data_IF_889255712502
#
_entry.id   IF_889255712502
#
_cell.length_a   1.000
_cell.length_b   1.000
_cell.length_c   1.000
_cell.angle_alpha   90.00
_cell.angle_beta   90.00
_cell.angle_gamma   90.00
#
_symmetry.space_group_name_H-M   'P 1'
#
loop_
_entity.id
_entity.type
_entity.pdbx_description
1 polymer ?
#
# COMPACT_ATOMS: atom_id res chain seq x y z
N UNK A 1 0.84 9.70 -10.51
CA UNK A 1 0.44 10.52 -9.47
C UNK A 1 1.46 10.06 -8.33
N UNK A 2 1.49 10.76 -7.37
CA UNK A 2 2.43 11.15 -6.44
C UNK A 2 2.27 11.72 -5.21
N UNK A 3 2.44 11.25 -4.25
CA UNK A 3 2.08 11.72 -2.36
C UNK A 3 2.55 12.72 -2.17
N UNK A 4 1.58 13.82 -1.37
CA UNK A 4 1.92 15.00 -1.39
C UNK A 4 2.12 14.79 0.55
N UNK A 5 3.76 15.27 0.51
CA UNK A 5 3.89 15.03 2.26
C UNK A 5 3.40 16.30 2.89
N UNK A 6 2.66 15.76 4.09
CA UNK A 6 2.17 17.00 4.74
C UNK A 6 1.46 16.28 6.10
N UNK A 7 2.12 17.46 7.14
CA UNK A 7 1.73 17.55 8.79
C UNK A 7 0.19 16.96 8.68
N UNK A 8 0.22 16.10 10.07
CA UNK A 8 -1.01 15.87 9.97
C UNK A 8 -2.28 16.89 10.40
N UNK A 9 -1.92 17.84 10.99
CA UNK A 9 -2.45 18.94 11.37
C UNK A 9 -2.67 19.89 10.22
N UNK A 10 -2.72 19.78 8.85
CA UNK A 10 -3.34 20.44 7.89
C UNK A 10 -4.05 19.65 6.71
N UNK A 11 -4.67 18.12 7.49
CA UNK A 11 -5.36 17.33 6.99
C UNK A 11 -6.68 18.00 6.15
N UNK A 12 -7.15 19.00 7.23
CA UNK A 12 -8.56 19.75 6.86
C UNK A 12 -8.53 20.44 5.58
N UNK A 13 -7.16 20.86 5.08
CA UNK A 13 -7.32 21.63 3.93
C UNK A 13 -6.94 20.69 2.59
N UNK A 14 -7.15 19.30 2.47
CA UNK A 14 -6.74 18.74 1.33
C UNK A 14 -8.41 18.05 1.30
N UNK A 15 -8.34 17.35 -0.52
CA UNK A 15 -9.21 17.01 -0.94
C UNK A 15 -9.99 15.56 -0.22
N UNK A 16 -11.45 15.21 -0.80
CA UNK A 16 -11.28 13.67 -1.10
C UNK A 16 -10.51 13.42 -2.09
N UNK A 17 -9.99 12.42 -1.60
CA UNK A 17 -9.07 11.16 -2.76
C UNK A 17 -7.54 11.54 -2.66
N UNK A 18 -7.16 12.75 -2.19
CA UNK A 18 -5.62 12.88 -2.35
C UNK A 18 -4.46 11.79 -1.55
N UNK A 19 -3.54 12.04 -2.72
CA UNK A 19 -2.59 11.00 -2.16
C UNK A 19 -1.30 11.54 -1.03
N UNK A 20 -1.64 11.35 -0.07
CA UNK A 20 -0.68 12.20 1.30
C UNK A 20 0.33 11.08 2.05
N UNK A 21 1.10 11.60 2.19
CA UNK A 21 2.44 11.06 3.15
C UNK A 21 2.45 11.89 4.37
N UNK A 22 2.20 11.30 5.44
CA UNK A 22 2.31 11.93 7.24
C UNK A 22 2.86 10.96 7.89
N UNK A 23 4.33 11.80 8.72
CA UNK A 23 4.46 11.33 10.03
C UNK A 23 4.06 11.51 11.05
N UNK A 24 4.00 10.20 11.95
CA UNK A 24 2.98 10.18 13.37
C UNK A 24 3.55 8.93 13.93
N UNK A 25 2.99 9.00 15.08
CA UNK A 25 2.76 7.64 15.82
C UNK A 25 2.00 6.59 15.72
N UNK A 26 1.84 5.57 15.50
CA UNK A 26 1.13 4.38 15.34
C UNK A 26 1.11 3.69 16.35
N UNK A 27 -0.60 3.52 16.20
CA UNK A 27 -1.24 2.51 17.42
C UNK A 27 -2.25 1.76 16.93
N UNK A 28 -2.26 0.45 17.47
CA UNK A 28 -3.46 0.04 16.74
C UNK A 28 -4.52 -0.92 18.16
N UNK A 29 -5.52 -1.22 17.82
CA UNK A 29 -6.30 -2.16 18.55
C UNK A 29 -6.77 -3.12 17.73
N UNK A 30 -8.05 -4.11 18.43
CA UNK A 30 -8.01 -5.35 17.63
C UNK A 30 -9.43 -4.38 16.87
N UNK A 31 -9.90 -3.37 17.16
CA UNK A 31 -10.55 -3.05 16.17
C UNK A 31 -10.25 -1.87 14.64
N UNK A 32 -9.42 -0.76 15.60
CA UNK A 32 -8.83 -0.07 14.81
C UNK A 32 -7.39 0.63 14.65
N UNK A 33 -6.78 1.50 13.51
CA UNK A 33 -5.28 1.40 13.57
C UNK A 33 -5.63 2.86 13.40
N UNK A 34 -5.05 3.59 14.38
CA UNK A 34 -4.87 5.39 14.25
C UNK A 34 -3.28 5.71 14.54
N UNK A 35 -3.11 6.95 13.65
CA UNK A 35 -2.03 7.74 13.55
C UNK A 35 -2.16 8.57 14.28
N UNK A 36 -1.23 9.21 15.43
CA UNK A 36 -1.40 10.25 16.16
C UNK A 36 -0.06 11.26 15.86
N UNK A 37 -0.38 12.82 16.08
CA UNK A 37 0.75 13.61 15.23
C UNK A 37 0.21 14.92 16.67
N UNK A 38 1.45 14.94 17.39
CA UNK A 38 0.81 16.25 18.03
C UNK A 38 -0.68 16.04 19.00
N UNK A 39 -1.47 16.75 18.95
CA UNK A 39 -3.15 17.06 19.21
C UNK A 39 -4.14 16.11 18.44
N UNK A 40 -3.72 15.86 17.16
CA UNK A 40 -4.13 15.46 15.99
C UNK A 40 -4.27 13.63 15.86
N UNK A 41 -4.87 13.06 15.70
CA UNK A 41 -5.54 11.70 15.11
C UNK A 41 -6.08 11.39 14.12
N UNK A 42 -5.25 10.60 13.24
CA UNK A 42 -6.37 9.89 12.00
C UNK A 42 -6.57 8.98 11.99
N UNK A 43 -7.92 8.08 12.16
CA UNK A 43 -8.28 6.80 11.66
C UNK A 43 -7.15 6.09 9.89
N UNK A 44 -6.69 4.91 10.63
CA UNK A 44 -6.54 4.31 9.28
C UNK A 44 -7.33 3.19 9.12
N UNK A 45 -7.52 3.06 7.62
CA UNK A 45 -8.44 2.20 7.23
C UNK A 45 -7.10 1.12 6.05
N UNK A 46 -7.52 -0.20 6.44
CA UNK A 46 -6.78 -1.00 6.17
C UNK A 46 -4.91 -1.54 6.77
N UNK A 47 -4.54 -2.47 6.41
CA UNK A 47 -3.01 -2.56 6.52
C UNK A 47 -1.87 -2.12 5.63
N UNK A 48 -0.93 -1.56 6.45
CA UNK A 48 0.63 -1.24 5.45
C UNK A 48 0.61 -2.77 4.50
N UNK A 49 1.37 -2.37 3.36
CA UNK A 49 1.28 -3.50 2.30
C UNK A 49 2.60 -3.97 2.64
N UNK A 50 3.55 -3.60 2.59
CA UNK A 50 5.03 -4.18 3.02
C UNK A 50 5.57 -4.41 4.64
N UNK A 51 5.01 -3.73 5.49
CA UNK A 51 5.57 -3.19 6.72
C UNK A 51 4.65 -3.08 7.92
N UNK A 52 3.91 -4.01 8.29
CA UNK A 52 3.38 -3.99 9.85
C UNK A 52 4.07 -3.02 11.04
N UNK A 53 3.58 -2.38 11.19
CA UNK A 53 3.93 -1.21 12.32
C UNK A 53 3.75 -1.93 13.54
N UNK A 54 5.24 -1.88 14.42
CA UNK A 54 4.51 -2.16 16.19
C UNK A 54 3.98 -1.05 16.76
N UNK A 55 3.04 -1.32 17.62
CA UNK A 55 2.80 -0.59 18.64
C UNK A 55 3.62 0.53 19.16
N UNK A 56 2.98 1.48 19.00
CA UNK A 56 3.70 3.14 19.18
C UNK A 56 4.98 3.71 18.78
N UNK A 57 4.78 2.31 17.48
CA UNK A 57 6.02 2.90 16.86
C UNK A 57 6.31 4.28 15.87
N UNK A 58 7.21 5.18 15.51
CA UNK A 58 7.08 5.77 14.98
C UNK A 58 7.00 5.65 13.11
N UNK A 59 6.02 6.17 12.70
CA UNK A 59 6.26 5.74 11.18
C UNK A 59 5.91 6.60 10.24
N UNK A 60 6.12 6.60 9.14
CA UNK A 60 5.96 6.99 7.64
C UNK A 60 4.62 6.31 7.20
N UNK A 61 3.55 7.30 6.44
CA UNK A 61 2.45 6.33 6.15
C UNK A 61 2.08 7.10 4.75
N UNK A 62 1.74 5.96 3.73
CA UNK A 62 1.42 6.86 2.72
C UNK A 62 0.01 6.31 2.22
N UNK A 63 -0.99 6.97 1.79
CA UNK A 63 -2.28 6.64 1.65
C UNK A 63 -3.65 7.58 0.63
N UNK A 64 -4.46 7.20 0.86
CA UNK A 64 -5.64 7.98 0.20
C UNK A 64 -6.74 8.42 1.44
N UNK A 65 -6.67 9.72 1.32
CA UNK A 65 -7.57 10.48 1.96
C UNK A 65 -8.75 10.44 1.90
N UNK A 66 -9.87 10.65 3.03
CA UNK A 66 -11.42 9.75 2.91
C UNK A 66 -11.65 10.92 4.01
N UNK A 67 -12.16 12.05 3.13
CA UNK A 67 -12.71 13.17 3.66
C UNK A 67 -13.88 13.31 4.31
N UNK A 68 -14.35 11.88 4.76
CA UNK A 68 -15.44 11.32 5.93
C UNK A 68 -15.88 12.82 7.35
N UNK A 69 -16.63 12.28 7.74
CA UNK A 69 -16.40 12.83 9.06
C UNK A 69 -16.96 11.66 10.20
N UNK A 70 -15.65 11.01 10.79
CA UNK A 70 -14.42 11.75 11.12
C UNK A 70 -13.28 11.45 9.72
N UNK A 71 -12.04 12.22 9.36
CA UNK A 71 -11.27 12.00 7.94
C UNK A 71 -11.28 10.53 8.52
N UNK A 72 -10.67 9.97 7.48
CA UNK A 72 -10.08 8.67 7.54
C UNK A 72 -8.80 8.46 6.37
N UNK A 73 -8.10 7.88 6.63
CA UNK A 73 -6.49 7.03 5.51
C UNK A 73 -6.90 5.84 5.25
N UNK A 74 -6.73 5.77 3.97
CA UNK A 74 -6.99 4.96 3.39
C UNK A 74 -5.69 3.90 3.08
N UNK A 75 -5.10 3.47 3.91
CA UNK A 75 -3.64 3.24 4.15
C UNK A 75 -3.17 2.20 2.51
N UNK A 76 -2.40 2.71 2.30
CA UNK A 76 -1.63 1.94 1.04
C UNK A 76 -0.40 1.18 1.33
N UNK A 77 0.60 2.15 2.48
CA UNK A 77 1.89 1.36 2.91
C UNK A 77 2.49 2.20 4.10
N UNK A 78 3.40 1.41 4.82
CA UNK A 78 4.32 2.28 5.98
C UNK A 78 5.28 1.80 5.69
N UNK A 79 6.28 2.52 6.49
CA UNK A 79 7.70 2.51 7.25
C UNK A 79 7.79 2.94 8.34
N UNK A 80 9.25 2.40 8.73
CA UNK A 80 9.69 3.40 10.33
C UNK A 80 10.30 4.47 9.35
N UNK A 81 10.01 5.63 10.22
CA UNK A 81 10.97 7.09 9.96
C UNK A 81 12.42 6.30 9.41
N UNK A 82 12.99 7.28 8.20
CA UNK A 82 14.14 6.95 8.30
C UNK A 82 14.80 5.33 7.98
N UNK A 83 13.82 4.81 7.56
CA UNK A 83 14.12 3.53 6.79
C UNK A 83 14.64 4.34 5.24
N UNK A 84 15.11 3.13 4.65
CA UNK A 84 15.82 3.35 2.87
C UNK A 84 15.04 2.89 2.36
N UNK A 85 14.10 1.87 2.73
CA UNK A 85 13.00 1.77 1.93
C UNK A 85 11.95 2.83 1.16
N UNK A 86 11.51 2.35 -0.77
CA UNK A 86 11.14 3.50 -1.37
C UNK A 86 9.71 3.77 -0.83
N UNK A 87 9.13 4.89 -1.11
CA UNK A 87 7.87 4.95 -0.75
C UNK A 87 7.18 4.04 -2.29
N UNK A 88 6.02 3.73 -1.56
CA UNK A 88 5.19 2.81 -2.73
C UNK A 88 4.95 3.72 -3.79
N UNK A 89 4.86 3.28 -4.90
CA UNK A 89 4.39 3.86 -5.86
C UNK A 89 2.48 3.68 -6.45
N UNK A 90 2.27 4.63 -6.66
CA UNK A 90 0.30 4.65 -7.12
C UNK A 90 0.49 3.70 -7.96
N UNK A 91 -0.91 2.51 -8.20
CA UNK A 91 -0.98 2.20 -8.93
C UNK A 91 -1.14 2.86 -10.49
N UNK A 92 -0.68 2.95 -11.36
CA UNK A 92 -0.91 3.49 -12.64
C UNK A 92 -2.48 2.37 -13.29
N UNK A 93 -3.69 3.19 -13.18
CA UNK A 93 -4.96 2.46 -14.12
C UNK A 93 -4.65 2.51 -15.44
N UNK A 94 -4.09 1.24 -16.23
CA UNK A 94 -3.53 1.33 -17.47
C UNK A 94 -4.94 0.55 -18.30
N UNK A 95 -5.11 0.82 -19.77
CA UNK A 95 -6.43 0.38 -20.68
C UNK A 95 -5.54 -0.90 -20.88
N UNK A 96 -7.01 -2.02 -21.82
CA UNK A 96 -5.97 -2.66 -22.07
C UNK A 96 -5.00 -2.65 -23.26
N UNK A 97 -4.39 -3.83 -22.79
CA UNK A 97 -3.37 -3.18 -23.96
C UNK A 97 -1.71 -3.04 -23.47
N UNK A 98 -1.93 -2.35 -22.49
CA UNK A 98 -0.67 -1.42 -21.79
C UNK A 98 -0.04 -2.51 -21.27
N UNK A 99 1.21 -1.91 -21.07
CA UNK A 99 2.46 -2.82 -20.30
C UNK A 99 2.19 -1.80 -18.96
N UNK A 100 2.54 -2.17 -17.49
CA UNK A 100 2.22 -1.91 -16.60
C UNK A 100 3.56 -2.95 -15.13
N UNK A 101 3.92 -1.81 -14.60
CA UNK A 101 4.71 -2.39 -13.69
C UNK A 101 4.14 -2.33 -12.42
N UNK A 102 3.75 -3.55 -11.35
CA UNK A 102 3.14 -2.94 -10.50
C UNK A 102 3.80 -3.91 -9.05
N UNK A 103 3.87 -3.45 -8.09
CA UNK A 103 4.27 -3.76 -6.80
C UNK A 103 2.27 -4.81 -5.81
N UNK A 104 2.74 -6.17 -6.05
CA UNK A 104 1.74 -6.35 -6.00
C UNK A 104 1.96 -7.72 -4.50
N UNK A 105 0.73 -8.08 -3.85
CA UNK A 105 0.65 -9.41 -2.92
C UNK A 105 -0.16 -10.05 -3.67
N UNK A 106 0.82 -11.22 -4.10
CA UNK A 106 -0.30 -12.57 -4.99
C UNK A 106 -0.64 -13.25 -3.85
N UNK A 107 -2.13 -13.78 -4.20
CA UNK A 107 -2.51 -14.83 -3.15
C UNK A 107 -3.53 -15.72 -4.06
N UNK A 108 -3.32 -16.90 -4.26
CA UNK A 108 -4.26 -18.06 -4.79
C UNK A 108 -5.51 -18.23 -4.20
N UNK A 109 -6.66 -18.26 -5.26
CA UNK A 109 -8.21 -18.22 -4.68
C UNK A 109 -8.74 -19.44 -5.12
N UNK A 110 -9.05 -20.13 -5.21
CA UNK A 110 -9.94 -21.84 -5.93
C UNK A 110 -8.39 -21.78 -7.33
N UNK A 111 -8.68 -21.79 -8.18
CA UNK A 111 -7.59 -21.82 -9.44
C UNK A 111 -6.68 -20.63 -9.78
N UNK A 112 -7.74 -19.39 -9.76
CA UNK A 112 -7.56 -18.07 -9.57
C UNK A 112 -5.65 -18.10 -8.91
N UNK A 113 -4.96 -17.05 -9.46
CA UNK A 113 -4.04 -16.13 -8.45
C UNK A 113 -4.43 -14.77 -8.86
N UNK A 114 -4.33 -14.25 -7.65
CA UNK A 114 -5.13 -13.03 -7.61
C UNK A 114 -3.86 -12.15 -7.16
N UNK A 115 -3.28 -10.63 -7.46
CA UNK A 115 -2.69 -9.72 -7.56
C UNK A 115 -3.28 -8.85 -6.97
N UNK A 116 -2.60 -8.31 -5.77
CA UNK A 116 -3.69 -6.98 -4.84
C UNK A 116 -2.08 -6.04 -4.90
N UNK A 117 -2.47 -4.62 -5.65
CA UNK A 117 -1.84 -4.01 -5.22
C UNK A 117 -2.29 -3.20 -3.91
N UNK A 118 -0.75 -2.02 -3.50
CA UNK A 118 -1.00 -1.52 -2.35
C UNK A 118 -2.19 -0.57 -2.29
N UNK A 119 -2.63 0.12 -3.57
CA UNK A 119 -3.53 1.33 -3.12
C UNK A 119 -4.61 0.24 -3.64
N UNK A 120 -5.09 -1.24 -3.58
CA UNK A 120 -6.12 -2.30 -3.45
C UNK A 120 -6.82 -2.44 -4.40
N UNK A 121 -6.29 -2.10 -5.60
CA UNK A 121 -6.62 -2.47 -6.98
C UNK A 121 -6.44 -4.38 -7.07
N UNK A 122 -6.90 -4.69 -7.51
CA UNK A 122 -6.86 -6.30 -7.97
C UNK A 122 -7.00 -6.54 -9.40
N UNK A 123 -6.03 -7.55 -9.38
CA UNK A 123 -5.90 -8.07 -11.25
C UNK A 123 -6.13 -9.78 -10.82
N UNK A 124 -6.43 -10.32 -11.77
CA UNK A 124 -6.59 -11.83 -12.19
C UNK A 124 -5.22 -11.67 -12.65
N UNK A 125 -3.84 -12.81 -12.36
CA UNK A 125 -2.78 -12.50 -13.18
C UNK A 125 -2.99 -14.09 -13.84
N UNK A 126 -2.69 -13.76 -15.28
CA UNK A 126 -2.45 -15.07 -16.30
C UNK A 126 -1.02 -15.32 -16.61
N UNK A 127 0.00 -16.54 -16.17
CA UNK A 127 1.05 -16.64 -16.77
C UNK A 127 1.60 -18.38 -15.71
N UNK A 128 2.67 -17.79 -16.11
CA UNK A 128 3.12 -19.05 -14.94
C UNK A 128 2.62 -18.67 -13.47
N UNK A 129 2.71 -19.80 -12.30
CA UNK A 129 2.32 -19.71 -11.20
C UNK A 129 3.40 -19.46 -10.37
N UNK A 130 2.72 -18.23 -9.46
CA UNK A 130 3.47 -17.68 -8.47
C UNK A 130 3.16 -18.22 -7.09
N UNK A 131 4.15 -17.89 -6.34
CA UNK A 131 3.73 -18.60 -5.18
C UNK A 131 2.94 -17.25 -4.21
N UNK A 132 2.29 -17.43 -3.06
CA UNK A 132 1.65 -16.48 -1.99
C UNK A 132 2.53 -15.97 -1.15
N UNK A 133 3.54 -14.53 -2.22
CA UNK A 133 3.54 -13.65 -1.50
C UNK A 133 4.03 -12.14 -1.86
N UNK A 134 4.95 -11.36 -1.59
CA UNK A 134 4.95 -10.17 -2.40
C UNK A 134 6.03 -9.44 -3.76
N UNK A 135 5.48 -9.71 -4.47
CA UNK A 135 6.24 -9.58 -6.10
C UNK A 135 6.22 -8.12 -6.52
N UNK A 136 7.28 -7.62 -6.79
CA UNK A 136 7.13 -6.62 -8.62
C UNK A 136 7.47 -7.20 -9.40
N UNK A 137 5.71 -7.29 -10.11
CA UNK A 137 5.87 -7.41 -11.44
C UNK A 137 5.56 -6.30 -12.79
N UNK A 138 5.91 -7.10 -14.34
CA UNK A 138 5.87 -6.17 -14.94
C UNK A 138 4.88 -7.69 -15.65
N UNK A 139 3.57 -6.29 -16.10
CA UNK A 139 2.88 -7.26 -17.14
C UNK A 139 2.23 -6.96 -18.30
N UNK A 140 1.19 -7.31 -18.96
CA UNK A 140 0.33 -6.65 -19.82
C UNK A 140 -1.28 -6.95 -19.42
N UNK A 141 -2.25 -5.60 -19.10
CA UNK A 141 -3.45 -5.99 -19.69
C UNK A 141 -4.25 -6.23 -20.39
N UNK A 142 -4.69 -7.44 -20.04
CA UNK A 142 -5.83 -8.23 -21.25
C UNK A 142 -7.19 -7.84 -21.26
N UNK A 143 -7.71 -7.20 -20.22
CA UNK A 143 -9.03 -6.94 -19.56
C UNK A 143 -9.28 -6.20 -18.31
N UNK A 144 -9.87 -5.58 -18.37
CA UNK A 144 -10.43 -4.58 -17.05
C UNK A 144 -11.49 -4.35 -16.72
N UNK A 145 -11.93 -5.73 -17.42
CA UNK A 145 -13.19 -6.40 -16.39
C UNK A 145 -13.82 -7.94 -16.56
N UNK A 146 -13.24 -8.62 -15.99
CA UNK A 146 -12.60 -8.22 -14.44
C UNK A 146 -11.14 -7.87 -15.07
N UNK A 147 -10.25 -6.44 -14.73
CA UNK A 147 -8.96 -6.88 -14.66
C UNK A 147 -8.16 -8.09 -14.48
N UNK A 148 -7.25 -7.80 -15.89
CA UNK A 148 -6.35 -9.31 -15.99
C UNK A 148 -5.54 -8.74 -16.68
N UNK A 149 -4.24 -9.30 -16.02
CA UNK A 149 -2.93 -8.83 -16.74
C UNK A 149 -2.17 -10.09 -16.90
N UNK A 150 -1.02 -10.50 -18.08
CA UNK A 150 -0.47 -11.49 -18.35
C UNK A 150 0.75 -10.96 -17.80
N UNK A 151 1.42 -11.97 -17.00
CA UNK A 151 2.62 -11.58 -16.42
C UNK A 151 3.34 -12.16 -17.05
N UNK A 152 4.56 -10.89 -17.36
CA UNK A 152 5.81 -11.17 -18.06
C UNK A 152 7.03 -11.45 -17.72
N UNK A 153 7.24 -10.33 -16.60
CA UNK A 153 7.93 -11.04 -15.18
C UNK A 153 7.62 -10.40 -14.07
N UNK A 154 8.32 -11.78 -12.75
CA UNK A 154 8.38 -11.33 -11.60
C UNK A 154 9.43 -11.38 -10.88
N UNK A 155 9.75 -10.70 -9.94
CA UNK A 155 10.65 -10.43 -8.99
C UNK A 155 10.02 -10.40 -7.90
N UNK A 156 10.08 -11.49 -6.98
CA UNK A 156 9.87 -11.51 -5.45
C UNK A 156 10.14 -10.62 -4.49
N UNK A 157 9.18 -9.78 -3.81
CA UNK A 157 10.33 -8.95 -2.31
C UNK A 157 11.39 -9.85 -1.63
N UNK A 158 12.59 -9.95 -2.01
CA UNK A 158 13.26 -10.26 -0.52
C UNK A 158 12.86 -10.13 0.39
N UNK A 159 12.66 -10.58 1.60
CA UNK A 159 11.87 -10.28 2.85
C UNK A 159 13.62 -10.13 3.53
N UNK A 160 13.76 -9.14 3.44
CA UNK A 160 14.89 -8.45 4.38
C UNK A 160 14.40 -8.45 5.79
N UNK A 161 14.37 -9.66 6.33
CA UNK A 161 13.91 -9.93 7.86
C UNK A 161 14.77 -8.51 8.50
N UNK A 162 14.02 -8.32 9.31
CA UNK A 162 14.31 -7.03 10.42
C UNK A 162 15.38 -7.30 11.02
N UNK A 163 17.05 -6.56 10.60
CA UNK A 163 18.05 -6.58 11.62
C UNK A 163 17.03 -6.34 12.98
N UNK A 164 16.93 -7.37 13.91
CA UNK A 164 16.73 -7.10 15.24
C UNK A 164 17.90 -6.75 16.08
N UNK A 165 18.39 -5.68 16.14
CA UNK A 165 19.47 -4.83 16.63
C UNK A 165 18.76 -4.74 17.80
N UNK A 166 18.92 -5.88 18.76
CA UNK A 166 18.83 -6.03 19.99
C UNK A 166 19.45 -5.05 20.77
N UNK A 167 19.29 -3.71 21.29
CA UNK A 167 19.71 -2.79 22.52
C UNK A 167 18.74 -2.32 23.52
#
# INVERSE_FOLDING_TARGET
MTYTQIPLQHISRLHDGDLIHITGIYTRDLEHAVLTAGDKRLQLIGIPFTYIPRQQARVEIWGRLLQGKPPRLHVHDARPVGALAPAPHPSDIGKAGDQLALTVHVRCVGDDQIATTPDGYIYVLLGEELDQRHYSIVGRVISLQPPMLEVTQAVPFTQVAPFTRDW
#
